data_IF_949336318520
#
_entry.id   IF_949336318520
#
_cell.length_a   1.000
_cell.length_b   1.000
_cell.length_c   1.000
_cell.angle_alpha   90.00
_cell.angle_beta   90.00
_cell.angle_gamma   90.00
#
_symmetry.space_group_name_H-M   'P 1'
#
loop_
_entity.id
_entity.type
_entity.pdbx_description
1 polymer ?
#
# COMPACT_ATOMS: atom_id res chain seq x y z
N UNK A 1 4.55 16.30 -28.26
CA UNK A 1 3.56 16.97 -27.22
C UNK A 1 3.12 15.53 -26.26
N UNK A 2 2.77 14.48 -26.68
CA UNK A 2 2.47 13.66 -25.84
C UNK A 2 3.35 12.95 -24.64
N UNK A 3 4.24 13.28 -25.69
CA UNK A 3 5.40 11.99 -24.57
C UNK A 3 5.96 13.05 -24.16
N UNK A 4 5.68 14.33 -23.76
CA UNK A 4 6.37 15.52 -22.76
C UNK A 4 5.68 15.33 -21.75
N UNK A 5 4.41 14.95 -21.73
CA UNK A 5 3.38 15.24 -20.78
C UNK A 5 3.57 14.18 -19.80
N UNK A 6 3.72 12.63 -20.76
CA UNK A 6 3.66 11.10 -20.34
C UNK A 6 5.30 11.41 -19.37
N UNK A 7 6.24 11.55 -19.74
CA UNK A 7 7.66 12.04 -18.95
C UNK A 7 7.29 12.59 -17.81
N UNK A 8 6.48 13.63 -17.84
CA UNK A 8 6.14 14.57 -17.05
C UNK A 8 5.44 13.81 -15.89
N UNK A 9 4.42 13.17 -15.99
CA UNK A 9 3.50 12.42 -15.17
C UNK A 9 4.19 11.10 -14.52
N UNK A 10 5.38 10.37 -15.36
CA UNK A 10 6.33 9.52 -14.61
C UNK A 10 6.93 10.38 -14.13
N UNK A 11 7.75 11.46 -14.12
CA UNK A 11 8.57 11.98 -13.32
C UNK A 11 7.41 12.49 -12.08
N UNK A 12 6.45 12.76 -11.90
CA UNK A 12 5.82 13.32 -10.99
C UNK A 12 5.48 12.09 -10.26
N UNK A 13 4.92 11.30 -10.70
CA UNK A 13 4.56 9.69 -9.85
C UNK A 13 6.11 9.00 -8.91
N UNK A 14 6.85 9.29 -9.49
CA UNK A 14 8.55 9.09 -9.11
C UNK A 14 8.72 9.78 -8.09
N UNK A 15 8.28 11.01 -7.96
CA UNK A 15 8.98 12.15 -6.89
C UNK A 15 8.07 12.35 -6.24
N UNK A 16 6.20 12.35 -6.14
CA UNK A 16 5.34 12.56 -5.24
C UNK A 16 5.13 11.79 -4.26
N UNK A 17 5.19 12.35 -3.05
CA UNK A 17 4.47 11.02 -2.10
C UNK A 17 3.75 10.01 -2.71
N UNK A 18 2.62 10.43 -2.85
CA UNK A 18 1.68 10.11 -3.47
C UNK A 18 1.65 9.02 -4.78
N UNK A 19 2.73 9.04 -5.73
CA UNK A 19 3.60 8.07 -6.65
C UNK A 19 4.57 7.11 -5.53
N UNK A 20 4.88 7.79 -5.35
CA UNK A 20 5.20 6.81 -4.15
C UNK A 20 4.86 5.70 -3.02
N UNK A 21 3.83 6.53 -2.38
CA UNK A 21 2.85 5.54 -1.97
C UNK A 21 2.24 4.40 -2.55
N UNK A 22 1.64 5.07 -3.97
CA UNK A 22 1.37 4.23 -4.97
C UNK A 22 2.15 3.06 -5.69
N UNK A 23 3.26 2.60 -6.23
CA UNK A 23 4.30 2.02 -6.02
C UNK A 23 4.62 1.18 -5.10
N UNK A 24 4.67 1.74 -3.56
CA UNK A 24 5.03 0.79 -2.50
C UNK A 24 3.54 0.08 -2.36
N UNK A 25 2.20 0.19 -2.57
CA UNK A 25 0.71 -0.28 -2.56
C UNK A 25 1.42 -1.27 -3.99
N UNK A 26 1.19 -1.28 -5.05
CA UNK A 26 1.87 -2.10 -6.14
C UNK A 26 3.11 -3.65 -6.14
N UNK A 27 3.81 -2.91 -4.99
CA UNK A 27 5.06 -3.66 -5.12
C UNK A 27 4.25 -4.87 -3.62
N UNK A 28 3.22 -4.12 -2.41
CA UNK A 28 3.15 -4.94 -1.55
C UNK A 28 1.97 -6.19 -2.69
N UNK A 29 1.25 -5.95 -3.41
CA UNK A 29 0.32 -6.58 -3.78
C UNK A 29 0.87 -7.37 -4.89
N UNK A 30 1.82 -7.31 -5.65
CA UNK A 30 2.92 -8.11 -6.51
C UNK A 30 3.38 -9.60 -5.12
N UNK A 31 3.86 -8.64 -3.94
CA UNK A 31 4.23 -9.84 -3.17
C UNK A 31 3.26 -10.34 -2.14
N UNK A 32 1.98 -10.55 -3.22
CA UNK A 32 1.02 -11.01 -2.13
C UNK A 32 0.85 -10.79 -0.83
N UNK A 33 0.68 -9.36 -0.14
CA UNK A 33 0.39 -8.84 1.02
C UNK A 33 -1.14 -8.38 1.08
N UNK A 34 -1.26 -8.37 2.49
CA UNK A 34 -3.20 -8.39 2.59
C UNK A 34 -3.15 -6.67 2.78
N UNK A 35 -1.48 -5.99 2.89
CA UNK A 35 -1.29 -4.66 2.71
C UNK A 35 -0.35 -3.85 2.78
N UNK A 36 -0.32 -2.77 2.46
CA UNK A 36 0.80 -1.76 1.90
C UNK A 36 1.62 -1.13 3.38
N UNK A 37 2.65 -0.31 3.11
CA UNK A 37 3.31 0.29 4.42
C UNK A 37 2.73 1.40 4.07
N UNK A 38 2.40 1.92 3.36
CA UNK A 38 1.54 3.65 3.40
C UNK A 38 0.25 3.53 3.40
N UNK A 39 -0.50 2.14 3.97
CA UNK A 39 -1.70 2.25 4.35
C UNK A 39 -1.40 1.93 5.92
N UNK A 40 -0.59 1.35 6.32
CA UNK A 40 -0.13 1.47 7.72
C UNK A 40 0.37 2.70 7.98
N UNK A 41 0.84 3.37 7.80
CA UNK A 41 1.42 4.80 7.78
C UNK A 41 0.17 6.13 8.11
N UNK A 42 -0.05 5.68 6.77
CA UNK A 42 -1.21 7.35 6.51
C UNK A 42 -2.60 6.55 5.81
N UNK A 43 -2.83 6.19 5.48
CA UNK A 43 -3.99 5.22 4.96
C UNK A 43 -4.06 5.06 3.45
N UNK A 44 -3.08 4.27 2.89
CA UNK A 44 -3.03 4.50 1.22
C UNK A 44 -4.75 4.42 0.74
N UNK A 45 -4.80 5.29 -0.17
CA UNK A 45 -6.23 5.29 -0.84
C UNK A 45 -6.50 4.03 -1.65
N UNK A 46 -5.68 3.46 -2.27
CA UNK A 46 -5.79 1.83 -3.02
C UNK A 46 -6.28 1.53 -2.15
N UNK A 47 -5.43 0.93 -0.94
CA UNK A 47 -6.12 -0.09 0.14
C UNK A 47 -7.62 0.05 0.55
N UNK A 48 -7.48 1.47 0.50
CA UNK A 48 -9.07 1.82 1.40
C UNK A 48 -9.89 1.39 -0.16
N UNK A 49 -9.69 1.60 -1.22
CA UNK A 49 -11.03 1.16 -2.37
C UNK A 49 -11.16 0.07 -2.02
N UNK A 50 -10.14 -0.68 -1.51
CA UNK A 50 -10.61 -2.58 -1.61
C UNK A 50 -11.59 -2.93 0.33
N UNK A 51 -11.22 -1.67 0.95
CA UNK A 51 -12.06 -1.77 2.27
C UNK A 51 -11.07 -2.30 3.24
N UNK A 52 -9.76 -2.36 2.88
CA UNK A 52 -8.99 -3.08 3.73
C UNK A 52 -8.77 -1.74 4.98
N UNK A 53 -8.99 -2.58 6.27
CA UNK A 53 -8.84 -1.90 7.10
C UNK A 53 -6.88 -1.46 7.66
N UNK A 54 -6.89 -0.34 8.18
CA UNK A 54 -5.70 0.39 8.58
C UNK A 54 -4.90 -0.85 9.38
N UNK A 55 -3.99 -1.54 9.26
CA UNK A 55 -3.16 -2.35 10.56
C UNK A 55 -2.96 -1.33 11.37
N UNK A 56 -2.86 -1.82 12.33
CA UNK A 56 -2.17 -1.24 13.68
C UNK A 56 -0.88 -2.03 13.67
N UNK A 57 -0.05 -1.28 14.60
CA UNK A 57 1.57 -2.23 14.90
C UNK A 57 2.00 -3.44 15.03
N UNK A 58 1.15 -3.64 15.85
CA UNK A 58 1.27 -5.10 16.07
C UNK A 58 0.85 -6.01 14.40
N UNK A 59 -0.44 -5.75 13.95
CA UNK A 59 -0.46 -6.65 12.48
C UNK A 59 0.31 -6.44 11.77
N UNK A 60 1.16 -5.09 11.70
CA UNK A 60 1.84 -4.86 10.46
C UNK A 60 3.62 -5.49 11.30
N UNK A 61 3.90 -5.71 12.04
CA UNK A 61 4.80 -6.21 12.68
C UNK A 61 4.75 -8.28 12.19
N UNK A 62 3.49 -8.59 12.29
CA UNK A 62 2.90 -9.88 12.18
C UNK A 62 3.07 -10.19 10.99
N UNK A 63 2.86 -9.32 10.08
CA UNK A 63 3.19 -9.41 8.24
C UNK A 63 4.68 -9.75 8.17
N UNK A 64 5.37 -8.76 9.08
CA UNK A 64 6.81 -8.93 8.45
C UNK A 64 7.68 -10.62 9.00
N UNK A 65 6.69 -10.74 10.12
CA UNK A 65 7.00 -12.18 10.49
C UNK A 65 6.80 -13.35 9.67
N UNK A 66 5.59 -13.34 9.06
CA UNK A 66 5.24 -14.21 8.33
C UNK A 66 5.54 -13.99 6.91
N UNK A 67 6.27 -12.80 6.89
CA UNK A 67 6.40 -12.87 4.93
C UNK A 67 7.37 -11.54 4.60
N UNK A 68 8.75 -11.93 4.93
CA UNK A 68 9.71 -10.76 4.70
C UNK A 68 9.53 -9.44 3.87
N UNK A 69 10.12 -8.30 3.96
CA UNK A 69 9.89 -7.65 2.48
C UNK A 69 10.90 -8.09 1.63
N UNK A 70 10.50 -8.03 0.62
CA UNK A 70 10.80 -7.91 -0.74
C UNK A 70 12.26 -7.27 -1.00
N UNK A 71 13.12 -7.24 -2.05
CA UNK A 71 14.18 -5.69 -2.08
C UNK A 71 13.30 -4.82 -2.78
N UNK A 72 12.31 -5.10 -3.50
CA UNK A 72 11.31 -4.13 -4.60
C UNK A 72 10.64 -3.20 -2.92
N UNK A 73 10.08 -3.86 -2.71
CA UNK A 73 9.29 -3.25 -1.48
C UNK A 73 10.29 -2.76 -0.65
N UNK A 74 11.41 -3.45 -0.07
CA UNK A 74 12.46 -2.32 0.44
C UNK A 74 12.81 -0.85 -0.03
N UNK A 75 12.78 -1.00 -1.28
CA UNK A 75 13.60 0.26 -2.07
C UNK A 75 12.60 1.08 -2.03
N UNK A 76 11.30 0.56 -2.30
CA UNK A 76 10.02 1.94 -2.29
C UNK A 76 9.36 2.31 -1.31
N UNK A 77 9.53 1.53 -0.34
CA UNK A 77 8.96 2.07 0.98
C UNK A 77 10.17 3.16 1.45
N UNK A 78 11.35 2.61 1.20
CA UNK A 78 12.53 4.37 1.51
C UNK A 78 11.94 4.99 0.74
N UNK A 79 11.82 4.86 -0.26
CA UNK A 79 11.62 5.80 -1.32
C UNK A 79 10.42 7.11 -0.78
N UNK A 80 9.56 6.18 -0.57
CA UNK A 80 8.09 6.77 0.06
C UNK A 80 8.80 7.31 1.52
N UNK A 81 9.40 6.92 2.33
CA UNK A 81 9.66 7.28 3.94
C UNK A 81 10.67 8.80 3.10
N UNK A 82 11.42 8.91 2.64
CA UNK A 82 11.99 9.70 2.09
C UNK A 82 11.04 11.36 1.04
N UNK A 83 10.42 10.96 0.39
CA UNK A 83 9.99 12.05 0.26
C UNK A 83 8.42 12.15 1.12
N UNK A 84 8.06 11.61 2.04
CA UNK A 84 7.17 11.98 2.73
C UNK A 84 8.09 12.98 4.06
N UNK A 85 8.98 12.67 4.46
CA UNK A 85 9.69 13.25 5.20
C UNK A 85 9.98 14.51 4.90
N UNK A 86 10.45 14.58 3.55
CA UNK A 86 10.73 16.10 2.87
C UNK A 86 9.19 17.18 2.82
N UNK A 87 8.20 16.46 2.49
CA UNK A 87 7.20 16.90 2.27
C UNK A 87 6.49 17.41 3.80
N UNK A 88 6.63 16.51 4.87
CA UNK A 88 6.60 16.91 5.90
C UNK A 88 7.44 17.95 7.23
N UNK A 89 8.68 18.40 6.20
CA UNK A 89 9.88 18.94 7.05
C UNK A 89 10.65 18.43 7.89
N UNK A 90 10.43 17.39 7.82
CA UNK A 90 11.43 16.56 8.86
C UNK A 90 10.95 15.71 9.88
N UNK A 91 9.68 15.14 9.73
CA UNK A 91 9.08 14.24 10.85
C UNK A 91 8.13 13.54 9.56
N UNK A 92 8.51 12.20 9.85
CA UNK A 92 7.70 11.19 9.53
C UNK A 92 6.27 10.83 10.30
N UNK A 93 5.06 11.01 9.88
CA UNK A 93 3.83 10.80 10.87
C UNK A 93 3.48 9.07 11.49
N UNK A 94 3.13 9.80 12.43
CA UNK A 94 3.16 8.16 13.61
C UNK A 94 2.49 7.56 12.38
N UNK A 95 1.88 6.13 12.69
CA UNK A 95 0.63 5.25 12.43
C UNK A 95 -0.01 5.76 13.68
N UNK A 96 -1.24 6.92 13.24
CA UNK A 96 -2.15 7.03 13.61
C UNK A 96 -3.10 5.60 14.04
N UNK A 97 -3.16 5.03 14.91
CA UNK A 97 -4.34 3.95 15.38
C UNK A 97 -5.67 4.88 15.02
N UNK A 98 -6.38 4.73 13.57
CA UNK A 98 -7.23 4.73 13.56
C UNK A 98 -8.68 3.81 14.41
N UNK A 99 -9.20 4.77 14.85
CA UNK A 99 -10.35 4.31 16.08
C UNK A 99 -11.17 3.19 15.59
N UNK A 100 -11.54 2.12 16.13
CA UNK A 100 -11.96 0.86 15.41
C UNK A 100 -13.45 1.22 15.11
N UNK A 101 -13.13 1.36 13.71
CA UNK A 101 -14.09 1.68 12.49
C UNK A 101 -14.63 0.40 12.63
N UNK A 102 -16.19 0.54 13.34
CA UNK A 102 -16.77 -1.08 13.70
C UNK A 102 -16.92 -1.89 12.61
N UNK A 103 -16.11 -3.43 12.74
CA UNK A 103 -16.07 -4.31 11.25
C UNK A 103 -17.80 -4.42 10.72
N UNK A 104 -17.63 -3.67 9.16
CA UNK A 104 -18.52 -4.55 8.68
C UNK A 104 -18.37 -5.25 7.87
N UNK A 105 -18.88 -6.44 8.06
CA UNK A 105 -18.51 -8.21 7.76
C UNK A 105 -19.20 -8.25 6.47
N UNK A 106 -18.81 -7.91 5.55
CA UNK A 106 -18.77 -8.65 4.18
C UNK A 106 -17.77 -8.40 3.36
N UNK A 107 -16.60 -9.35 3.82
CA UNK A 107 -15.66 -10.12 2.46
C UNK A 107 -15.36 -11.70 3.04
N UNK A 108 -16.81 -11.67 2.64
CA UNK A 108 -16.93 -13.42 2.56
C UNK A 108 -17.52 -13.46 1.12
N UNK A 109 -16.84 -12.78 0.18
CA UNK A 109 -17.35 -13.30 -1.63
C UNK A 109 -15.95 -12.52 -2.03
N UNK A 110 -15.20 -13.63 -2.36
CA UNK A 110 -14.10 -13.39 -3.99
C UNK A 110 -13.41 -14.45 -3.82
N UNK A 111 -13.96 -16.02 -3.48
CA UNK A 111 -13.39 -17.18 -4.37
C UNK A 111 -13.83 -17.47 -5.57
N UNK A 112 -13.05 -17.30 -6.49
CA UNK A 112 -13.57 -17.74 -8.12
C UNK A 112 -13.67 -19.25 -7.69
N UNK A 113 -15.09 -19.48 -7.70
CA UNK A 113 -15.53 -20.44 -8.17
C UNK A 113 -15.02 -21.23 -9.91
N UNK A 114 -13.30 -21.75 -9.40
CA UNK A 114 -13.55 -22.91 -10.48
C UNK A 114 -14.66 -23.87 -11.30
N UNK A 115 -15.43 -23.44 -12.31
CA UNK A 115 -16.17 -24.70 -12.83
C UNK A 115 -15.51 -25.81 -13.08
N UNK A 116 -15.93 -27.21 -12.16
CA UNK A 116 -16.13 -28.36 -12.32
C UNK A 116 -16.18 -28.39 -14.38
N UNK A 117 -15.31 -29.38 -14.87
CA UNK A 117 -15.34 -29.75 -15.97
C UNK A 117 -16.28 -31.06 -15.65
N UNK A 118 -17.30 -30.79 -16.11
CA UNK A 118 -17.92 -32.82 -16.33
C UNK A 118 -18.04 -33.24 -17.72
N UNK A 119 -17.19 -34.05 -17.81
CA UNK A 119 -17.12 -35.00 -18.76
C UNK A 119 -17.14 -35.04 -20.24
#
# INVERSE_FOLDING_TARGET
>A
MLRLIEARKETHERLSVAGAAARVCKASWAADRLCCYAHYLEGCAECRKYGLPRPTEREWSRFLVDSLLSDEEQSWIGHYRRALHEACGGSLPQPIEDPPRTRQADLEQHRPRLPAVIQ
#
